data_IF_978306437548
#
_entry.id   IF_978306437548
#
_cell.length_a   1.000
_cell.length_b   1.000
_cell.length_c   1.000
_cell.angle_alpha   90.00
_cell.angle_beta   90.00
_cell.angle_gamma   90.00
#
_symmetry.space_group_name_H-M   'P 1'
#
loop_
_entity.id
_entity.type
_entity.pdbx_description
1 polymer ?
#
# COMPACT_ATOMS: atom_id res chain seq x y z
N UNK A 1 -31.90 -2.09 -23.27
CA UNK A 1 -31.13 -2.87 -22.48
C UNK A 1 -29.91 -1.90 -21.55
N UNK A 2 -30.61 -1.98 -20.57
CA UNK A 2 -29.91 -1.13 -19.33
C UNK A 2 -28.37 -1.98 -19.62
N UNK A 3 -26.95 -1.90 -19.77
CA UNK A 3 -25.52 -2.34 -19.10
C UNK A 3 -25.47 -2.26 -18.06
N UNK A 4 -24.77 -3.02 -17.15
CA UNK A 4 -24.89 -2.94 -15.75
C UNK A 4 -23.24 -2.66 -15.86
N UNK A 5 -22.92 -1.27 -15.21
CA UNK A 5 -21.50 -0.83 -14.86
C UNK A 5 -20.87 -2.17 -13.85
N UNK A 6 -20.29 -2.82 -14.39
CA UNK A 6 -18.90 -3.54 -13.66
C UNK A 6 -17.82 -2.96 -13.08
N UNK A 7 -18.53 -2.32 -11.80
CA UNK A 7 -17.70 -1.98 -10.83
C UNK A 7 -16.54 -3.24 -10.12
N UNK A 8 -15.01 -3.44 -10.61
CA UNK A 8 -14.82 -4.42 -10.14
C UNK A 8 -14.15 -4.01 -8.87
N UNK A 9 -14.48 -4.51 -7.58
CA UNK A 9 -13.41 -4.98 -6.60
C UNK A 9 -12.25 -5.67 -6.48
N UNK A 10 -11.04 -4.71 -6.60
CA UNK A 10 -10.22 -5.52 -5.57
C UNK A 10 -9.33 -4.47 -4.58
N UNK A 11 -9.98 -4.40 -3.64
CA UNK A 11 -9.47 -4.19 -2.53
C UNK A 11 -8.09 -4.71 -2.16
N UNK A 12 -6.96 -4.73 -2.45
CA UNK A 12 -6.00 -5.37 -1.91
C UNK A 12 -5.70 -5.69 -0.34
N UNK A 13 -6.57 -6.59 -0.06
CA UNK A 13 -6.83 -6.27 1.44
C UNK A 13 -5.77 -7.57 1.67
N UNK A 14 -4.74 -6.97 2.46
CA UNK A 14 -4.22 -7.80 3.49
C UNK A 14 -4.30 -8.82 4.37
N UNK A 15 -5.13 -10.29 4.16
CA UNK A 15 -5.15 -11.32 4.04
C UNK A 15 -4.63 -11.60 5.82
N UNK A 16 -4.70 -10.81 7.03
CA UNK A 16 -5.13 -11.67 8.28
C UNK A 16 -5.61 -13.16 8.47
N UNK A 17 -5.07 -13.98 7.94
CA UNK A 17 -5.97 -15.59 8.34
C UNK A 17 -6.00 -15.93 9.53
N UNK A 18 -7.08 -15.69 10.54
CA UNK A 18 -7.40 -16.35 11.47
C UNK A 18 -8.44 -17.24 11.01
N UNK A 19 -8.07 -18.64 10.94
CA UNK A 19 -9.02 -19.69 11.05
C UNK A 19 -10.52 -19.24 12.08
N UNK A 20 -11.17 -19.49 11.37
CA UNK A 20 -12.41 -20.95 11.94
C UNK A 20 -13.63 -21.13 10.91
N UNK A 21 -14.27 -22.09 10.59
CA UNK A 21 -16.03 -22.13 10.57
C UNK A 21 -15.74 -22.69 8.85
N UNK A 22 -16.33 -23.92 8.57
CA UNK A 22 -17.03 -24.40 7.51
C UNK A 22 -18.18 -23.60 6.82
N UNK A 23 -18.45 -23.44 5.73
CA UNK A 23 -19.72 -23.98 4.98
C UNK A 23 -19.44 -23.91 3.80
N UNK A 24 -20.31 -25.03 3.03
CA UNK A 24 -20.21 -24.77 1.50
C UNK A 24 -20.08 -24.70 0.06
N UNK A 25 -19.70 -25.50 -0.67
CA UNK A 25 -19.21 -26.20 -1.53
C UNK A 25 -20.15 -25.71 -2.25
N UNK A 26 -20.20 -25.25 -3.73
CA UNK A 26 -20.22 -25.16 -5.06
C UNK A 26 -19.83 -25.99 -6.11
N UNK A 27 -19.70 -26.51 -6.88
CA UNK A 27 -18.73 -27.55 -7.86
C UNK A 27 -19.37 -26.44 -9.08
N UNK A 28 -18.21 -26.41 -9.82
CA UNK A 28 -18.28 -26.46 -11.30
C UNK A 28 -17.04 -27.25 -11.64
N UNK A 29 -17.75 -27.95 -12.38
CA UNK A 29 -17.30 -29.65 -13.23
C UNK A 29 -16.56 -28.99 -14.39
N UNK A 30 -15.09 -29.82 -14.61
CA UNK A 30 -14.07 -30.02 -15.60
C UNK A 30 -13.38 -29.08 -16.16
N UNK A 31 -12.11 -29.36 -15.87
CA UNK A 31 -10.99 -29.31 -16.99
C UNK A 31 -10.13 -29.91 -16.10
N UNK A 32 -9.25 -30.78 -16.42
CA UNK A 32 -7.96 -32.01 -16.56
C UNK A 32 -6.62 -31.07 -16.27
N UNK A 33 -6.15 -30.97 -15.75
CA UNK A 33 -4.74 -30.69 -15.35
C UNK A 33 -4.04 -31.16 -14.17
N UNK A 34 -3.26 -32.07 -14.31
CA UNK A 34 -2.64 -32.81 -13.56
C UNK A 34 -1.40 -31.71 -13.41
N UNK A 35 -1.10 -31.23 -12.01
CA UNK A 35 -0.08 -30.15 -11.20
C UNK A 35 0.31 -30.96 -9.70
N UNK A 36 0.68 -31.83 -9.62
CA UNK A 36 1.64 -31.92 -8.62
C UNK A 36 1.97 -31.21 -7.09
N UNK A 37 0.57 -31.57 -6.36
CA UNK A 37 0.27 -30.90 -4.86
C UNK A 37 1.72 -31.33 -4.00
N UNK A 38 2.54 -31.33 -4.45
CA UNK A 38 4.05 -31.95 -3.88
C UNK A 38 4.83 -31.01 -2.92
N UNK A 39 4.64 -29.35 -3.36
CA UNK A 39 5.27 -28.75 -3.29
C UNK A 39 5.07 -27.39 -2.10
N UNK A 40 3.60 -27.44 -1.34
CA UNK A 40 2.96 -26.50 -0.76
C UNK A 40 3.20 -27.22 1.11
N UNK A 41 3.14 -28.29 1.39
CA UNK A 41 2.90 -28.91 1.93
C UNK A 41 4.79 -28.69 3.22
N UNK A 42 5.42 -28.53 2.70
CA UNK A 42 6.95 -28.66 3.01
C UNK A 42 7.43 -27.10 3.60
N UNK A 43 6.77 -26.02 2.79
CA UNK A 43 6.92 -25.18 3.11
C UNK A 43 6.14 -24.18 4.30
N UNK A 44 5.47 -24.52 4.79
CA UNK A 44 4.83 -24.88 5.89
C UNK A 44 5.49 -24.98 6.95
N UNK A 45 6.02 -26.10 7.30
CA UNK A 45 6.99 -26.60 8.47
C UNK A 45 8.02 -26.26 8.45
N UNK A 46 8.39 -25.62 7.78
CA UNK A 46 10.25 -25.72 8.03
C UNK A 46 10.01 -23.69 8.32
N UNK A 47 8.85 -23.14 8.26
CA UNK A 47 8.56 -21.68 9.19
C UNK A 47 8.36 -22.04 10.42
N UNK A 48 7.93 -22.68 10.92
CA UNK A 48 7.31 -23.07 12.55
C UNK A 48 8.75 -23.72 13.33
N UNK A 49 9.68 -23.92 13.37
CA UNK A 49 10.54 -24.52 13.93
C UNK A 49 12.00 -23.38 14.14
N UNK A 50 11.73 -22.14 13.44
CA UNK A 50 13.10 -21.90 13.76
C UNK A 50 13.16 -20.78 14.61
N UNK A 51 11.53 -19.96 15.08
CA UNK A 51 10.76 -18.79 15.59
C UNK A 51 11.89 -18.69 17.01
N UNK A 52 12.28 -19.49 17.92
CA UNK A 52 12.38 -19.14 19.47
C UNK A 52 13.70 -19.53 19.46
N UNK A 53 14.67 -19.95 18.62
CA UNK A 53 16.02 -19.84 18.94
C UNK A 53 17.09 -18.58 18.17
N UNK A 54 16.47 -17.76 17.02
CA UNK A 54 16.93 -16.63 16.56
C UNK A 54 16.92 -15.65 17.21
N UNK A 55 15.72 -15.23 18.33
CA UNK A 55 14.53 -14.17 19.03
C UNK A 55 15.81 -14.28 20.11
N UNK A 56 15.90 -15.30 20.49
CA UNK A 56 17.09 -15.31 21.50
C UNK A 56 18.54 -14.71 21.71
N UNK A 57 18.87 -14.85 20.24
CA UNK A 57 20.24 -14.12 19.92
C UNK A 57 20.46 -12.72 19.49
N UNK A 58 18.73 -11.91 19.49
CA UNK A 58 18.80 -10.90 18.85
C UNK A 58 18.25 -10.01 20.21
N UNK A 59 18.06 -10.76 21.01
CA UNK A 59 17.87 -9.16 22.01
C UNK A 59 18.31 -9.98 23.86
N UNK A 60 20.06 -10.80 23.86
CA UNK A 60 20.27 -11.38 25.03
C UNK A 60 19.88 -11.04 26.50
N UNK A 61 19.87 -9.52 26.51
CA UNK A 61 19.72 -8.73 27.48
C UNK A 61 18.35 -8.05 28.30
N UNK A 62 17.29 -8.18 27.14
CA UNK A 62 16.10 -8.59 27.65
C UNK A 62 15.72 -6.94 27.24
N UNK A 63 16.92 -5.77 26.59
CA UNK A 63 16.15 -4.43 26.19
C UNK A 63 14.78 -4.18 25.48
N UNK A 64 14.25 -3.54 25.89
CA UNK A 64 12.97 -2.76 25.30
C UNK A 64 13.38 -2.05 24.13
N UNK A 65 13.21 -1.84 22.83
CA UNK A 65 13.95 -1.50 21.96
C UNK A 65 12.36 -0.05 21.64
N UNK A 66 13.10 1.38 21.28
CA UNK A 66 12.58 2.54 21.18
C UNK A 66 12.41 2.17 19.51
N UNK A 67 11.09 2.08 18.76
CA UNK A 67 10.52 2.03 17.81
C UNK A 67 9.42 3.71 17.59
N UNK A 68 10.01 4.11 16.50
CA UNK A 68 8.69 5.55 16.25
C UNK A 68 8.99 4.90 14.93
N UNK A 69 7.57 5.18 14.73
CA UNK A 69 6.61 5.38 12.93
C UNK A 69 6.75 7.26 12.72
N UNK A 70 7.17 7.45 11.83
CA UNK A 70 6.98 8.70 11.45
C UNK A 70 6.52 8.79 10.15
N UNK A 71 5.21 8.59 10.32
CA UNK A 71 3.71 8.72 9.51
C UNK A 71 3.78 10.27 8.78
N UNK A 72 3.66 10.58 7.16
CA UNK A 72 3.67 11.50 6.61
C UNK A 72 2.18 12.15 6.80
N UNK A 73 1.18 11.15 6.79
CA UNK A 73 -0.04 11.93 6.35
C UNK A 73 -1.13 10.82 7.18
N UNK A 74 -2.27 11.74 7.76
CA UNK A 74 -3.31 10.95 9.06
C UNK A 74 -4.79 11.18 8.05
N UNK A 75 -4.66 11.52 7.07
CA UNK A 75 -5.88 12.27 6.50
C UNK A 75 -7.11 11.24 5.64
N UNK A 76 -6.46 9.40 5.41
CA UNK A 76 -7.26 8.57 5.00
C UNK A 76 -7.20 7.37 5.68
N UNK A 77 -8.46 6.93 5.26
CA UNK A 77 -8.60 5.42 5.97
C UNK A 77 -7.17 4.56 5.77
N UNK A 78 -6.68 4.66 4.85
CA UNK A 78 -5.64 3.60 4.83
C UNK A 78 -4.53 3.74 6.27
N UNK A 79 -3.98 5.23 5.52
CA UNK A 79 -3.08 5.44 6.91
C UNK A 79 -3.65 5.25 8.37
N UNK A 80 -5.28 5.70 9.18
CA UNK A 80 -5.42 5.61 9.77
C UNK A 80 -5.50 3.99 10.16
N UNK A 81 -5.85 2.84 9.90
CA UNK A 81 -5.95 1.28 9.68
C UNK A 81 -4.33 0.98 9.67
N UNK A 82 -3.31 1.90 8.98
CA UNK A 82 -1.70 1.04 9.39
C UNK A 82 -1.53 1.53 10.39
N UNK A 83 -1.31 2.99 10.98
CA UNK A 83 -1.18 3.14 12.37
C UNK A 83 -1.76 2.20 13.78
N UNK A 84 -3.20 1.85 13.47
CA UNK A 84 -4.13 1.14 14.31
C UNK A 84 -3.48 -0.46 14.24
N UNK A 85 -2.88 -0.90 13.03
CA UNK A 85 -2.55 -2.28 12.82
C UNK A 85 -1.23 -1.99 13.71
N UNK A 86 -0.01 -0.85 13.63
CA UNK A 86 1.29 -0.74 13.97
C UNK A 86 1.06 -1.20 15.25
N UNK A 87 0.23 -0.25 15.83
CA UNK A 87 -0.45 -0.23 17.40
C UNK A 87 -0.94 -1.61 18.12
N UNK A 88 -1.66 -2.15 17.31
CA UNK A 88 -2.22 -3.69 18.40
C UNK A 88 -1.52 -4.19 17.62
N UNK A 89 -0.13 -4.35 16.53
CA UNK A 89 1.08 -6.02 16.64
C UNK A 89 1.90 -5.39 17.24
N UNK A 90 2.21 -3.90 17.75
CA UNK A 90 3.10 -3.51 18.73
C UNK A 90 2.96 -3.87 20.43
N UNK A 91 1.49 -4.26 20.29
CA UNK A 91 0.71 -4.31 21.71
C UNK A 91 0.79 -6.24 21.83
N UNK A 92 1.35 -6.75 20.61
CA UNK A 92 0.81 -8.35 21.13
C UNK A 92 2.56 -9.02 21.19
N UNK A 93 2.53 -10.00 21.86
CA UNK A 93 3.84 -10.91 21.92
C UNK A 93 4.57 -11.63 20.60
N UNK A 94 5.64 -11.09 20.20
CA UNK A 94 6.74 -10.85 21.27
C UNK A 94 7.01 -9.56 21.42
N UNK A 95 6.19 -8.58 20.73
CA UNK A 95 6.52 -7.15 20.66
C UNK A 95 6.27 -6.82 21.82
N UNK A 96 5.03 -6.63 22.31
CA UNK A 96 4.66 -6.23 23.70
C UNK A 96 5.51 -6.01 24.65
N UNK A 97 6.30 -7.22 24.55
CA UNK A 97 8.03 -7.28 25.98
C UNK A 97 9.09 -6.41 24.69
N UNK A 98 9.24 -6.66 24.03
CA UNK A 98 10.54 -6.09 23.39
C UNK A 98 10.64 -4.80 22.37
N UNK A 99 9.56 -4.03 22.44
CA UNK A 99 9.68 -2.95 21.95
C UNK A 99 8.57 -2.03 22.83
N UNK A 100 8.58 -0.76 22.37
CA UNK A 100 7.98 0.60 22.84
C UNK A 100 7.86 1.48 21.64
N UNK A 101 6.24 1.09 20.95
CA UNK A 101 6.32 2.10 19.67
C UNK A 101 5.76 3.24 19.92
N UNK A 102 5.93 4.57 19.48
CA UNK A 102 5.70 6.18 19.63
C UNK A 102 5.47 6.33 18.35
N UNK A 103 3.86 7.09 17.39
CA UNK A 103 3.63 7.18 16.44
C UNK A 103 3.48 8.54 15.82
N UNK A 104 4.23 9.49 15.18
CA UNK A 104 4.24 11.21 15.02
C UNK A 104 3.66 11.22 13.48
N UNK A 105 2.79 12.19 13.30
CA UNK A 105 2.55 12.16 11.89
C UNK A 105 2.21 13.69 11.81
N UNK A 106 3.09 13.94 10.64
CA UNK A 106 3.85 15.46 9.78
C UNK A 106 3.01 15.75 8.97
N UNK A 107 1.71 15.67 9.03
CA UNK A 107 0.41 16.54 8.21
C UNK A 107 1.12 16.77 6.38
N UNK A 108 1.61 15.68 6.27
CA UNK A 108 2.07 15.49 4.75
C UNK A 108 3.37 16.62 4.53
N UNK A 109 3.92 17.20 5.50
CA UNK A 109 5.17 18.63 5.51
C UNK A 109 6.03 17.52 5.42
N UNK A 110 7.29 18.01 4.64
CA UNK A 110 8.04 16.90 4.41
C UNK A 110 9.97 17.63 5.69
N UNK A 111 9.43 18.89 5.31
CA UNK A 111 10.31 19.69 6.62
C UNK A 111 9.82 19.44 7.54
N UNK A 112 8.24 19.43 8.49
CA UNK A 112 8.16 18.84 9.64
C UNK A 112 8.11 17.56 9.85
N UNK A 113 8.33 16.61 9.00
CA UNK A 113 8.61 15.29 8.80
C UNK A 113 10.02 15.37 9.35
N UNK A 114 11.23 15.52 8.78
CA UNK A 114 12.26 16.20 8.96
C UNK A 114 12.54 16.32 10.20
N UNK A 115 12.04 17.54 10.63
CA UNK A 115 12.34 17.85 11.88
C UNK A 115 12.09 16.67 13.06
N UNK A 116 10.98 16.10 12.76
CA UNK A 116 10.88 15.28 13.64
C UNK A 116 11.09 13.79 13.39
N UNK A 117 11.90 13.05 12.49
CA UNK A 117 13.13 12.43 12.67
C UNK A 117 14.66 12.81 13.27
N UNK A 118 14.67 13.69 12.96
CA UNK A 118 15.98 14.50 13.91
C UNK A 118 15.57 14.70 15.19
N UNK A 119 14.49 15.19 15.72
CA UNK A 119 14.12 14.92 16.97
C UNK A 119 13.97 13.56 17.64
N UNK A 120 13.80 12.62 16.84
CA UNK A 120 13.34 11.10 17.34
C UNK A 120 14.81 10.53 17.34
N UNK A 121 15.82 11.19 16.44
CA UNK A 121 17.91 10.36 16.50
C UNK A 121 17.74 11.10 17.42
N UNK A 122 17.22 12.54 18.18
CA UNK A 122 18.30 13.32 19.48
C UNK A 122 17.70 12.64 20.38
N UNK A 123 16.38 11.89 20.39
CA UNK A 123 15.67 11.13 21.85
C UNK A 123 16.52 9.97 21.83
N UNK A 124 17.27 9.08 20.89
CA UNK A 124 18.25 7.87 21.21
C UNK A 124 16.98 6.64 20.63
N UNK A 125 16.04 6.95 20.27
CA UNK A 125 15.45 5.72 19.14
C UNK A 125 16.10 4.49 18.52
N UNK A 126 15.94 3.57 19.02
CA UNK A 126 16.47 2.64 18.22
C UNK A 126 15.93 1.86 16.63
N UNK A 127 14.80 2.69 16.21
CA UNK A 127 14.47 2.44 14.43
C UNK A 127 13.38 3.41 14.57
N UNK A 128 13.67 3.53 13.19
CA UNK A 128 12.28 4.61 13.06
C UNK A 128 11.91 4.31 11.37
N UNK A 129 10.74 3.49 11.78
CA UNK A 129 9.91 3.23 10.48
C UNK A 129 9.45 4.68 9.91
N UNK A 130 10.17 4.71 8.85
CA UNK A 130 9.29 5.91 7.44
C UNK A 130 8.48 5.82 6.83
N UNK A 131 7.45 6.44 6.57
CA UNK A 131 6.40 6.57 5.21
C UNK A 131 6.80 8.52 4.78
N UNK A 132 7.46 7.97 4.05
CA UNK A 132 7.76 9.82 4.11
C UNK A 132 6.59 10.65 3.17
N UNK A 133 6.70 12.09 3.45
CA UNK A 133 5.92 13.19 2.62
C UNK A 133 6.56 13.49 0.92
N UNK A 134 7.74 13.11 0.77
CA UNK A 134 8.05 13.20 -0.18
C UNK A 134 9.39 12.43 -0.80
N UNK A 135 10.26 11.88 -1.49
CA UNK A 135 10.87 11.04 -2.23
C UNK A 135 12.23 11.43 -2.19
N UNK A 136 12.07 13.27 -1.94
CA UNK A 136 13.77 13.52 -1.63
C UNK A 136 13.46 14.48 -0.43
N UNK A 137 12.59 15.15 -0.01
CA UNK A 137 12.53 16.07 1.16
C UNK A 137 13.09 16.06 2.21
N UNK A 138 12.90 14.39 2.84
CA UNK A 138 13.13 13.74 4.23
C UNK A 138 14.84 13.28 4.04
N UNK A 139 15.03 12.77 2.61
CA UNK A 139 16.53 11.92 2.58
C UNK A 139 17.67 12.47 3.37
N UNK A 140 17.96 13.59 3.67
CA UNK A 140 19.27 14.51 4.57
C UNK A 140 18.66 14.06 6.09
N UNK A 141 17.34 14.03 6.83
CA UNK A 141 16.68 13.63 8.02
C UNK A 141 17.28 11.96 8.22
N UNK A 142 16.58 11.11 7.30
CA UNK A 142 16.85 9.78 7.28
C UNK A 142 18.71 9.36 7.33
N UNK A 143 19.29 10.24 6.25
CA UNK A 143 20.41 9.64 6.34
C UNK A 143 21.13 9.84 8.08
N UNK A 144 20.86 11.14 8.20
CA UNK A 144 21.77 12.05 9.68
C UNK A 144 21.15 10.81 10.72
N UNK A 145 19.82 10.22 10.56
CA UNK A 145 18.84 9.26 11.58
C UNK A 145 20.03 7.81 11.57
N UNK A 146 20.70 7.78 10.00
CA UNK A 146 21.22 6.23 10.07
C UNK A 146 22.64 6.36 10.50
N UNK A 147 23.21 7.60 9.92
CA UNK A 147 24.82 8.39 10.80
C UNK A 147 25.08 8.35 11.89
N UNK A 148 23.69 8.07 12.87
CA UNK A 148 23.86 7.74 14.27
C UNK A 148 23.33 6.64 14.53
N UNK A 149 23.18 5.60 13.45
CA UNK A 149 23.47 4.66 14.31
C UNK A 149 21.95 3.97 14.03
N UNK A 150 21.10 4.60 14.02
CA UNK A 150 19.72 4.00 14.07
C UNK A 150 19.83 3.75 12.72
N UNK A 151 18.30 2.02 12.92
CA UNK A 151 18.14 1.57 11.82
C UNK A 151 16.57 2.42 11.50
N UNK A 152 16.39 2.73 9.82
CA UNK A 152 15.55 3.12 9.58
C UNK A 152 14.61 2.18 8.36
N UNK A 153 13.64 1.70 8.34
CA UNK A 153 12.81 1.39 7.38
C UNK A 153 11.72 2.08 6.89
N UNK A 154 12.30 2.71 5.24
CA UNK A 154 11.08 3.25 4.57
C UNK A 154 10.12 2.41 4.12
N UNK A 155 9.26 2.53 3.98
CA UNK A 155 7.95 1.80 3.54
C UNK A 155 6.89 2.69 2.99
N UNK A 156 6.37 1.90 2.05
CA UNK A 156 4.67 2.22 1.15
C UNK A 156 5.73 3.60 0.25
N UNK A 157 5.65 5.08 0.76
CA UNK A 157 6.47 5.73 0.07
C UNK A 157 7.51 5.75 0.00
N UNK A 158 8.55 6.62 -1.39
CA UNK A 158 9.79 6.02 -1.67
C UNK A 158 10.57 7.38 -0.83
N UNK A 159 11.82 6.80 -0.35
CA UNK A 159 12.98 7.71 0.11
C UNK A 159 14.03 7.54 -1.25
N UNK A 160 14.95 8.69 -1.57
CA UNK A 160 16.21 8.01 -2.48
C UNK A 160 17.27 7.86 -1.57
N UNK A 161 16.94 7.35 -0.41
CA UNK A 161 18.52 6.98 0.53
C UNK A 161 18.94 5.66 0.02
N UNK A 162 20.03 5.93 0.32
CA UNK A 162 21.36 4.66 -0.25
C UNK A 162 22.50 4.26 1.22
N UNK A 163 21.54 4.07 2.47
CA UNK A 163 22.78 3.74 3.58
C UNK A 163 22.72 2.26 3.82
N UNK A 164 23.52 1.18 4.60
CA UNK A 164 23.84 0.34 5.35
C UNK A 164 22.88 0.23 6.74
N UNK A 165 22.16 0.96 7.01
CA UNK A 165 21.20 1.31 8.38
C UNK A 165 19.80 1.67 7.74
N UNK A 166 19.63 1.39 6.43
CA UNK A 166 18.41 2.29 5.62
C UNK A 166 17.91 0.71 4.85
N UNK A 167 16.22 0.38 5.34
CA UNK A 167 15.89 -0.51 4.00
C UNK A 167 14.64 0.18 3.76
N UNK A 168 14.33 -0.30 2.51
CA UNK A 168 12.98 -0.14 1.65
C UNK A 168 12.40 -1.29 1.48
N UNK A 169 11.00 -0.82 2.14
CA UNK A 169 9.56 -2.25 1.88
C UNK A 169 8.69 -1.02 1.35
N UNK A 170 8.57 -1.80 -0.44
CA UNK A 170 7.86 -0.93 -1.06
C UNK A 170 6.56 -2.46 -1.63
N UNK A 171 5.56 -1.72 -2.16
CA UNK A 171 4.75 -2.56 -3.25
C UNK A 171 5.52 -2.02 -4.30
N UNK A 172 5.39 -2.81 -5.61
CA UNK A 172 5.22 -2.54 -7.01
C UNK A 172 3.80 -2.05 -7.70
N UNK A 173 3.70 -0.77 -6.86
CA UNK A 173 2.37 -0.29 -7.78
C UNK A 173 2.00 -0.16 -9.17
N UNK A 174 3.28 0.56 -9.41
CA UNK A 174 3.64 -0.05 -11.04
C UNK A 174 2.99 -1.14 -11.95
N UNK A 175 3.43 -2.22 -11.23
CA UNK A 175 3.27 -3.37 -11.82
C UNK A 175 1.78 -3.62 -11.22
N UNK A 176 1.69 -3.48 -10.27
CA UNK A 176 -0.08 -3.61 -9.97
C UNK A 176 -1.02 -3.20 -10.57
N UNK A 177 -0.58 -1.69 -10.93
CA UNK A 177 -1.47 -1.25 -11.50
C UNK A 177 -1.83 -1.28 -13.43
N UNK A 178 -0.50 -1.99 -13.74
CA UNK A 178 -0.34 -2.48 -14.90
C UNK A 178 -1.37 -3.51 -14.82
N UNK A 179 -1.39 -4.83 -14.16
CA UNK A 179 -2.60 -5.64 -13.94
C UNK A 179 -3.58 -5.77 -14.05
N UNK A 180 -4.11 -4.67 -13.18
CA UNK A 180 -5.46 -4.31 -12.99
C UNK A 180 -6.23 -3.67 -14.35
N UNK A 181 -5.19 -2.79 -14.84
CA UNK A 181 -5.61 -2.01 -16.28
C UNK A 181 -5.96 -3.07 -17.43
N UNK A 182 -4.89 -3.90 -17.38
CA UNK A 182 -5.23 -5.27 -18.41
C UNK A 182 -6.51 -5.69 -18.36
N UNK A 183 -6.71 -5.98 -16.74
CA UNK A 183 -7.45 -6.99 -16.69
C UNK A 183 -9.08 -5.95 -16.63
N UNK A 184 -8.79 -4.82 -16.58
CA UNK A 184 -10.29 -4.34 -17.00
C UNK A 184 -10.24 -3.92 -18.23
N UNK A 185 -9.54 -3.79 -19.09
CA UNK A 185 -9.42 -3.86 -20.80
C UNK A 185 -9.91 -4.69 -21.46
N UNK A 186 -9.81 -5.89 -20.68
CA UNK A 186 -9.88 -7.34 -21.14
C UNK A 186 -11.64 -7.68 -20.81
N UNK A 187 -11.75 -7.10 -19.36
CA UNK A 187 -13.51 -7.02 -18.97
C UNK A 187 -14.10 -6.37 -19.90
N UNK A 188 -13.81 -4.78 -20.00
CA UNK A 188 -14.89 -4.50 -21.07
C UNK A 188 -14.64 -4.98 -22.50
N UNK A 189 -14.44 -6.05 -22.99
CA UNK A 189 -13.83 -6.56 -24.09
C UNK A 189 -13.03 -5.96 -24.73
N UNK A 190 -11.87 -5.05 -24.32
CA UNK A 190 -11.29 -4.64 -25.10
C UNK A 190 -11.25 -3.24 -26.24
N UNK A 191 -12.48 -2.46 -26.06
CA UNK A 191 -13.35 -1.50 -26.62
C UNK A 191 -13.91 -0.55 -25.81
N UNK A 192 -13.87 0.66 -25.56
CA UNK A 192 -14.81 1.59 -24.67
C UNK A 192 -14.29 2.67 -24.33
N UNK A 193 -14.63 3.29 -23.61
CA UNK A 193 -14.14 4.80 -22.84
C UNK A 193 -13.78 4.21 -21.18
N UNK A 194 -12.42 4.89 -20.62
CA UNK A 194 -12.21 4.54 -19.36
C UNK A 194 -11.91 6.05 -18.59
N UNK A 195 -12.04 6.02 -17.56
CA UNK A 195 -11.44 7.81 -16.92
C UNK A 195 -10.62 6.91 -15.79
N UNK A 196 -9.31 7.94 -15.36
CA UNK A 196 -8.10 7.49 -14.75
C UNK A 196 -8.21 8.15 -13.53
N UNK A 197 -7.66 7.69 -12.82
CA UNK A 197 -7.43 7.84 -11.28
C UNK A 197 -5.81 8.77 -11.27
N UNK A 198 -5.75 10.16 -10.55
CA UNK A 198 -4.23 10.62 -10.44
C UNK A 198 -3.88 10.54 -9.52
N UNK A 199 -4.89 10.17 -8.39
CA UNK A 199 -4.57 9.90 -6.91
C UNK A 199 -4.15 11.28 -6.09
N UNK A 200 -3.11 10.80 -4.81
CA UNK A 200 -2.28 12.37 -4.33
C UNK A 200 -1.54 12.81 -5.34
N UNK A 201 -1.75 14.55 -5.55
CA UNK A 201 -1.12 15.03 -6.34
C UNK A 201 0.55 15.25 -5.90
N UNK A 202 1.68 15.36 -6.68
CA UNK A 202 3.11 14.67 -6.04
C UNK A 202 3.26 13.53 -5.14
N UNK A 203 2.47 12.54 -5.10
CA UNK A 203 3.23 11.59 -4.25
C UNK A 203 3.57 10.38 -5.82
N UNK A 204 4.59 10.31 -5.05
CA UNK A 204 5.82 10.00 -6.77
C UNK A 204 4.80 7.95 -6.67
N UNK A 205 4.54 7.39 -5.80
CA UNK A 205 3.64 5.57 -5.77
C UNK A 205 2.07 6.68 -6.90
N UNK A 206 1.42 7.37 -6.35
CA UNK A 206 0.23 7.57 -7.38
C UNK A 206 0.51 8.01 -8.96
N UNK A 207 1.72 9.06 -8.89
CA UNK A 207 2.25 9.00 -10.47
C UNK A 207 2.60 7.76 -11.15
N UNK A 208 3.17 6.49 -10.31
CA UNK A 208 4.23 5.89 -11.17
C UNK A 208 2.27 4.85 -11.51
N UNK A 209 1.06 4.37 -10.61
CA UNK A 209 0.43 3.83 -10.71
C UNK A 209 -1.33 4.17 -12.04
N UNK A 210 -0.93 5.80 -11.72
CA UNK A 210 -1.40 6.50 -12.91
C UNK A 210 -0.86 6.28 -14.27
N UNK A 211 0.02 6.15 -14.02
CA UNK A 211 1.34 6.39 -15.49
C UNK A 211 1.17 4.53 -16.22
N UNK A 212 1.08 3.89 -15.03
CA UNK A 212 1.02 2.56 -15.44
C UNK A 212 -0.01 1.94 -16.51
N UNK A 213 -1.05 2.77 -15.55
CA UNK A 213 -2.65 2.49 -16.00
C UNK A 213 -2.38 3.13 -17.35
N UNK A 214 -2.37 4.06 -17.49
CA UNK A 214 -2.32 4.83 -18.95
C UNK A 214 -1.56 4.23 -19.40
N UNK A 215 -0.16 3.80 -19.69
CA UNK A 215 0.48 3.18 -20.86
C UNK A 215 -0.40 1.50 -21.29
N UNK A 216 -0.89 0.56 -19.90
CA UNK A 216 -1.66 -0.18 -20.17
C UNK A 216 -2.71 0.14 -21.03
N UNK A 217 -3.28 0.84 -21.32
CA UNK A 217 -5.19 1.26 -21.87
C UNK A 217 -4.57 1.64 -23.06
N UNK A 218 -3.24 2.83 -23.49
CA UNK A 218 -2.78 2.69 -24.51
C UNK A 218 -2.42 1.65 -25.48
N UNK A 219 -2.19 0.65 -24.98
CA UNK A 219 -1.63 -0.67 -25.96
C UNK A 219 -2.97 -1.43 -26.34
N UNK A 220 -4.25 -0.77 -26.33
CA UNK A 220 -5.55 -0.89 -26.92
C UNK A 220 -6.44 -0.18 -28.04
N UNK A 221 -5.81 -0.54 -29.63
CA UNK A 221 -6.53 0.83 -30.08
C UNK A 221 -7.86 1.37 -30.13
N UNK A 222 -8.89 0.68 -29.29
CA UNK A 222 -10.06 0.56 -29.42
C UNK A 222 -10.92 1.41 -27.80
N UNK A 223 -9.85 1.26 -27.02
CA UNK A 223 -9.70 1.93 -25.52
C UNK A 223 -9.52 3.19 -25.38
N UNK A 224 -10.64 4.13 -25.27
CA UNK A 224 -10.36 5.60 -25.27
C UNK A 224 -9.84 6.13 -23.56
N UNK A 225 -9.06 7.18 -23.46
CA UNK A 225 -8.97 7.23 -22.25
C UNK A 225 -9.60 8.55 -22.26
N UNK A 226 -11.37 9.10 -21.93
CA UNK A 226 -11.86 10.43 -21.86
C UNK A 226 -11.67 11.34 -20.85
N UNK A 227 -11.10 11.21 -19.77
CA UNK A 227 -10.65 12.35 -18.57
C UNK A 227 -10.01 11.27 -17.70
N UNK A 228 -9.33 12.37 -16.83
CA UNK A 228 -8.75 11.95 -15.37
C UNK A 228 -9.41 12.77 -14.47
N UNK A 229 -9.31 12.18 -13.34
CA UNK A 229 -9.67 13.15 -12.43
C UNK A 229 -8.53 12.81 -11.40
N UNK A 230 -8.74 13.92 -10.24
CA UNK A 230 -7.38 13.55 -9.05
C UNK A 230 -8.33 13.98 -7.89
N UNK A 231 -8.28 12.58 -6.77
CA UNK A 231 -9.20 12.53 -5.65
C UNK A 231 -8.47 12.92 -4.53
N UNK A 232 -6.54 13.27 -4.52
CA UNK A 232 -6.26 13.22 -3.12
C UNK A 232 -6.48 12.68 -2.29
N UNK A 233 -6.47 11.14 -2.58
CA UNK A 233 -6.88 10.47 -1.55
C UNK A 233 -8.22 10.05 -0.71
N UNK A 234 -9.46 11.67 -1.28
CA UNK A 234 -10.26 11.89 -0.73
C UNK A 234 -11.31 11.29 -1.26
N UNK A 235 -12.57 10.28 -0.31
CA UNK A 235 -13.30 10.11 -1.16
C UNK A 235 -13.97 10.97 -2.17
N UNK A 236 -15.10 11.94 -1.13
CA UNK A 236 -15.81 13.12 -1.12
C UNK A 236 -15.28 14.14 -2.32
N UNK A 237 -14.03 14.12 -2.43
CA UNK A 237 -13.51 14.82 -3.75
C UNK A 237 -13.69 13.60 -5.04
N UNK A 238 -13.47 12.56 -5.20
CA UNK A 238 -13.70 11.30 -5.53
C UNK A 238 -14.68 11.51 -6.39
N UNK A 239 -15.75 11.54 -5.73
CA UNK A 239 -17.27 11.41 -5.88
C UNK A 239 -17.42 12.53 -6.58
N UNK A 240 -17.34 13.68 -6.02
CA UNK A 240 -17.57 15.16 -7.24
C UNK A 240 -16.90 15.38 -7.74
N UNK A 241 -15.43 14.82 -8.45
CA UNK A 241 -15.02 14.65 -9.62
C UNK A 241 -15.79 13.56 -10.58
N UNK A 242 -15.85 12.63 -10.07
CA UNK A 242 -16.26 11.69 -11.23
C UNK A 242 -17.58 11.99 -11.75
N UNK A 243 -18.94 12.39 -10.84
CA UNK A 243 -19.74 12.91 -11.19
C UNK A 243 -19.62 13.85 -12.17
N UNK A 244 -19.03 14.93 -12.15
CA UNK A 244 -19.09 15.99 -13.49
C UNK A 244 -18.89 15.13 -14.45
N UNK A 245 -17.50 14.27 -14.61
CA UNK A 245 -17.62 13.38 -15.39
C UNK A 245 -18.00 12.47 -16.13
N UNK A 246 -18.65 11.64 -15.55
CA UNK A 246 -20.13 10.72 -15.95
C UNK A 246 -21.41 11.64 -16.29
N UNK A 247 -21.65 12.76 -16.11
CA UNK A 247 -22.19 14.10 -15.97
C UNK A 247 -22.03 14.35 -17.75
N UNK A 248 -20.75 13.97 -18.61
CA UNK A 248 -19.89 14.78 -19.32
C UNK A 248 -20.39 13.74 -20.58
N UNK A 249 -19.20 12.14 -19.88
CA UNK A 249 -19.57 11.40 -20.54
C UNK A 249 -20.38 10.32 -20.39
N UNK A 250 -21.36 9.88 -20.59
CA UNK A 250 -22.57 8.73 -20.66
C UNK A 250 -22.38 7.54 -20.66
N UNK A 251 -21.32 7.48 -21.28
CA UNK A 251 -21.14 6.14 -21.51
C UNK A 251 -19.42 5.42 -21.61
N UNK A 252 -19.17 6.10 -20.55
CA UNK A 252 -18.11 5.47 -19.73
C UNK A 252 -18.22 4.00 -19.33
N UNK A 253 -17.39 3.06 -19.63
CA UNK A 253 -17.38 1.72 -19.36
C UNK A 253 -16.44 1.30 -18.34
N UNK A 254 -15.49 1.69 -17.70
CA UNK A 254 -14.63 1.70 -16.86
C UNK A 254 -14.13 2.91 -16.06
N UNK A 255 -13.39 2.78 -14.65
CA UNK A 255 -12.88 3.84 -13.97
C UNK A 255 -12.36 3.42 -13.27
N UNK A 256 -10.62 3.55 -13.05
CA UNK A 256 -9.84 3.16 -12.56
C UNK A 256 -9.68 3.88 -10.60
N UNK A 257 -9.48 3.51 -9.90
CA UNK A 257 -9.51 4.47 -8.49
C UNK A 257 -7.81 3.99 -7.91
N UNK A 258 -7.60 5.40 -7.05
CA UNK A 258 -6.17 4.19 -6.39
C UNK A 258 -6.62 4.73 -4.91
N UNK A 259 -7.38 4.48 -4.47
CA UNK A 259 -8.08 4.29 -2.81
C UNK A 259 -9.64 4.49 -2.28
N UNK A 260 -10.52 4.58 -3.36
CA UNK A 260 -11.74 4.95 -2.73
C UNK A 260 -12.90 4.52 -4.33
N UNK A 261 -12.98 3.23 -3.96
CA UNK A 261 -14.16 2.32 -4.97
C UNK A 261 -15.74 2.73 -4.40
N UNK A 262 -15.55 3.25 -3.01
CA UNK A 262 -16.94 3.76 -2.28
C UNK A 262 -17.51 5.19 -3.66
N UNK A 263 -16.11 6.18 -4.22
CA UNK A 263 -16.67 6.80 -5.19
C UNK A 263 -17.05 6.69 -6.50
N UNK A 264 -16.99 5.11 -6.88
CA UNK A 264 -17.58 4.94 -8.03
C UNK A 264 -18.24 4.38 -7.97
N UNK A 265 -19.06 3.61 -6.60
CA UNK A 265 -19.77 2.76 -6.56
C UNK A 265 -21.43 3.44 -6.57
N UNK A 266 -21.43 4.63 -6.01
CA UNK A 266 -22.55 5.54 -5.64
C UNK A 266 -23.11 6.67 -6.58
#
# INVERSE_FOLDING_TARGET
MKRKVLAGLLSVAMVATTVFGSVGVWAAEDATEETTEETAENAADDAAADEDSDTAKINPEGKKYKIALSNSYMGNDWRQQMEAIAEYVASQEPYASRCELTIVNSENDAESQSASIDAMAAQGYDCILVDPASETGVNQAIQRACDAGIKVVVFDQPASVSNDSCWHIRIDGGRSYKILAKWMAEAIGGEGNVVLDQGLQGAAEAELEYSASKEMFETYDKINIVSDYVDDYDPAKGEQALASIIAANPDIDAVTTQGYVSAVVN
#
